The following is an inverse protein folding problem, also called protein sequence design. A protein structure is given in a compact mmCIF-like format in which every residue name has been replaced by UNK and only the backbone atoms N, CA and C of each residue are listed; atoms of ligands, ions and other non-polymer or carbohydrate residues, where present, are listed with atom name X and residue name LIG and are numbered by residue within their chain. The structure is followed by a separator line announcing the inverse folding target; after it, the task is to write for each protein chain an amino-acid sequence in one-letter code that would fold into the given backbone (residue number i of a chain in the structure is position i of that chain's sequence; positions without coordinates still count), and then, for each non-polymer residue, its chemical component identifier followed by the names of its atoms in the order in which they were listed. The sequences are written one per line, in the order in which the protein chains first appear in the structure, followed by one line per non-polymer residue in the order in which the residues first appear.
data_IF_691046241086
#
_entry.id   IF_691046241086
#
_cell.length_a   1.000
_cell.length_b   1.000
_cell.length_c   1.000
_cell.angle_alpha   90.00
_cell.angle_beta   90.00
_cell.angle_gamma   90.00
#
_symmetry.space_group_name_H-M   'P 1'
#
loop_
_entity.id
_entity.type
_entity.pdbx_description
1 polymer ?
#
# COMPACT_ATOMS: atom_id res chain seq x y z
N UNK A 1 5.01 -6.24 39.88
CA UNK A 1 5.34 -6.09 38.29
C UNK A 1 4.22 -6.89 38.06
N UNK A 2 2.78 -6.34 37.57
CA UNK A 2 1.72 -7.90 36.88
C UNK A 2 2.04 -8.16 35.89
N UNK A 3 1.58 -9.68 35.75
CA UNK A 3 1.75 -10.85 34.70
C UNK A 3 0.67 -10.36 33.79
N UNK A 4 -0.34 -9.15 33.83
CA UNK A 4 -1.43 -9.19 32.48
C UNK A 4 -0.75 -8.53 31.31
N UNK A 5 0.36 -8.13 31.43
CA UNK A 5 0.80 -7.01 30.12
C UNK A 5 2.01 -7.98 29.13
N UNK A 6 1.50 -9.62 29.05
CA UNK A 6 2.06 -10.02 28.12
C UNK A 6 0.79 -10.37 26.63
N UNK A 7 0.00 -9.57 26.56
CA UNK A 7 -0.52 -9.56 25.50
C UNK A 7 0.81 -9.85 24.48
N UNK A 8 0.56 -10.99 23.53
CA UNK A 8 1.24 -11.58 22.82
C UNK A 8 0.81 -10.39 21.71
N UNK A 9 1.91 -9.77 21.03
CA UNK A 9 1.29 -8.73 19.93
C UNK A 9 1.75 -10.03 18.91
N UNK A 10 0.64 -10.18 17.93
CA UNK A 10 1.09 -11.51 16.99
C UNK A 10 1.68 -10.75 16.09
N UNK A 11 2.78 -11.42 15.87
CA UNK A 11 3.80 -10.33 14.66
C UNK A 11 3.16 -11.06 13.23
N UNK A 12 3.08 -9.92 12.00
CA UNK A 12 2.07 -10.21 10.89
C UNK A 12 1.37 -9.36 10.94
N UNK A 13 0.28 -9.95 9.97
CA UNK A 13 -1.18 -9.40 9.94
C UNK A 13 -2.49 -9.74 10.70
N UNK A 14 -2.85 -8.29 11.26
CA UNK A 14 -3.78 -8.79 12.22
C UNK A 14 -5.28 -8.05 12.00
N UNK A 15 -6.11 -8.03 11.43
CA UNK A 15 -7.22 -6.83 11.43
C UNK A 15 -6.47 -5.70 10.76
N UNK A 16 -5.85 -6.49 9.42
CA UNK A 16 -5.37 -5.56 8.50
C UNK A 16 -4.33 -4.59 9.00
N UNK A 17 -3.43 -4.81 10.33
CA UNK A 17 -2.84 -4.20 10.76
C UNK A 17 -1.54 -5.35 10.83
N UNK A 18 -0.41 -4.22 10.27
CA UNK A 18 0.68 -4.88 10.14
C UNK A 18 1.81 -4.61 11.30
N UNK A 19 2.62 -5.74 11.96
CA UNK A 19 3.94 -5.79 12.51
C UNK A 19 4.52 -6.42 13.09
N UNK A 20 6.33 -5.96 12.13
CA UNK A 20 7.05 -6.41 12.32
C UNK A 20 7.49 -7.37 13.58
N UNK A 21 8.11 -8.69 13.20
CA UNK A 21 8.51 -9.55 14.47
C UNK A 21 9.72 -8.51 15.38
N UNK A 22 9.41 -7.76 16.69
CA UNK A 22 9.97 -7.30 17.22
C UNK A 22 11.60 -7.94 17.53
N UNK A 23 12.30 -8.86 17.48
CA UNK A 23 13.43 -9.78 16.99
C UNK A 23 14.37 -8.89 15.66
N UNK A 24 13.55 -8.24 15.05
CA UNK A 24 14.03 -7.82 13.50
C UNK A 24 14.63 -6.51 14.31
N UNK A 25 14.60 -5.86 15.07
CA UNK A 25 14.79 -4.24 15.36
C UNK A 25 15.73 -4.51 16.69
N UNK A 26 15.96 -5.40 17.36
CA UNK A 26 17.57 -5.92 17.97
C UNK A 26 18.81 -5.79 17.35
N UNK A 27 18.98 -5.58 16.36
CA UNK A 27 20.31 -5.03 15.62
C UNK A 27 20.28 -4.13 14.47
N UNK A 28 19.54 -3.74 14.62
CA UNK A 28 18.98 -2.83 12.70
C UNK A 28 18.15 -1.81 12.89
N UNK A 29 18.11 -0.76 12.60
CA UNK A 29 17.49 0.32 12.36
C UNK A 29 16.53 0.46 11.61
N UNK A 30 15.20 0.63 11.95
CA UNK A 30 14.03 0.37 10.88
C UNK A 30 14.42 1.32 9.04
N UNK A 31 15.08 1.83 9.50
CA UNK A 31 15.31 2.50 7.59
C UNK A 31 16.22 1.32 7.49
N UNK A 32 16.75 0.09 8.01
CA UNK A 32 17.32 -1.00 6.98
C UNK A 32 16.25 -2.14 6.71
N UNK A 33 14.72 -1.57 7.85
CA UNK A 33 14.07 -2.70 7.28
C UNK A 33 12.83 -2.11 5.97
N UNK A 34 12.97 -1.08 6.06
CA UNK A 34 11.74 -0.18 4.84
C UNK A 34 12.30 -0.15 3.89
N UNK A 35 13.82 -0.08 3.70
CA UNK A 35 14.20 0.29 1.95
C UNK A 35 14.97 -1.03 1.74
N UNK A 36 14.96 -1.99 1.35
CA UNK A 36 15.31 -3.73 1.43
C UNK A 36 14.78 -3.39 -0.16
N UNK A 37 15.66 -3.19 -0.98
CA UNK A 37 15.23 -3.76 -2.32
C UNK A 37 15.98 -5.09 -2.59
N UNK A 38 15.52 -5.60 -3.57
CA UNK A 38 15.67 -6.96 -4.02
C UNK A 38 16.87 -6.61 -5.36
N UNK A 39 18.08 -7.11 -5.38
CA UNK A 39 18.69 -6.61 -6.51
C UNK A 39 18.61 -7.29 -7.36
N UNK A 40 17.90 -8.83 -7.78
CA UNK A 40 17.61 -9.10 -8.86
C UNK A 40 16.26 -8.53 -9.55
N UNK A 41 15.08 -8.58 -9.16
CA UNK A 41 13.99 -7.45 -9.02
C UNK A 41 13.72 -6.08 -8.67
N UNK A 42 14.40 -5.19 -8.34
CA UNK A 42 14.20 -3.61 -8.19
C UNK A 42 13.40 -3.69 -6.85
N UNK A 43 12.62 -4.38 -6.27
CA UNK A 43 11.47 -4.44 -5.90
C UNK A 43 11.85 -4.31 -4.31
N UNK A 44 11.12 -3.58 -3.64
CA UNK A 44 10.75 -3.71 -2.09
C UNK A 44 10.44 -4.79 -1.14
N UNK A 45 10.68 -5.54 -0.29
CA UNK A 45 10.58 -6.17 0.13
C UNK A 45 10.99 -6.74 2.24
N UNK A 46 9.62 -7.25 2.52
CA UNK A 46 9.88 -7.71 3.94
C UNK A 46 10.62 -8.89 4.35
N UNK A 47 11.44 -9.34 4.80
CA UNK A 47 11.47 -10.61 5.38
C UNK A 47 10.67 -11.50 6.43
N UNK A 48 10.94 -12.68 6.31
CA UNK A 48 10.21 -13.10 7.49
C UNK A 48 10.64 -13.63 8.39
N UNK A 49 9.82 -13.72 9.43
CA UNK A 49 10.40 -13.75 10.74
C UNK A 49 12.36 -14.47 11.29
N UNK A 50 11.95 -15.73 10.48
CA UNK A 50 13.12 -16.50 10.53
C UNK A 50 13.99 -16.61 9.11
N UNK A 51 13.71 -15.73 8.23
CA UNK A 51 14.79 -15.47 7.16
C UNK A 51 15.15 -13.83 6.91
N UNK A 52 15.10 -12.88 8.32
CA UNK A 52 15.78 -11.80 8.24
C UNK A 52 16.79 -12.01 8.09
N UNK A 53 17.78 -13.10 9.18
CA UNK A 53 19.27 -12.47 8.59
C UNK A 53 19.69 -13.58 7.45
N UNK A 54 18.80 -13.84 6.50
CA UNK A 54 19.63 -14.19 5.42
C UNK A 54 20.14 -13.22 4.79
N UNK A 55 21.46 -13.89 3.70
CA UNK A 55 22.25 -12.98 3.37
C UNK A 55 21.27 -12.55 1.67
N UNK A 56 22.40 -10.86 1.54
CA UNK A 56 21.32 -10.41 0.73
C UNK A 56 20.91 -10.77 -1.05
N UNK A 57 21.70 -11.63 -1.06
CA UNK A 57 21.78 -12.63 -2.51
C UNK A 57 21.04 -13.19 -2.65
N UNK A 58 19.89 -14.01 -1.60
CA UNK A 58 18.97 -14.73 -1.52
C UNK A 58 17.65 -14.06 -0.91
N UNK A 59 17.37 -12.60 -0.93
CA UNK A 59 16.04 -12.29 -0.02
C UNK A 59 15.13 -13.07 0.08
N UNK A 60 14.45 -12.72 1.07
CA UNK A 60 12.86 -13.47 1.62
C UNK A 60 12.08 -12.35 1.46
N UNK A 61 11.47 -12.63 -0.02
CA UNK A 61 10.71 -12.25 -0.39
C UNK A 61 8.77 -12.00 0.51
N UNK A 62 8.83 -12.44 1.66
CA UNK A 62 7.69 -13.47 2.39
C UNK A 62 6.30 -12.02 1.89
N UNK A 63 7.24 -10.39 2.42
CA UNK A 63 5.88 -9.55 2.77
C UNK A 63 6.78 -9.13 1.20
N UNK A 64 5.80 -8.25 -0.07
CA UNK A 64 5.73 -7.38 -1.26
C UNK A 64 5.29 -6.01 -0.66
N UNK A 65 6.15 -4.87 -0.32
CA UNK A 65 5.83 -3.73 0.24
C UNK A 65 5.53 -2.81 -1.00
N UNK A 66 4.79 -1.98 -0.65
CA UNK A 66 4.38 -0.95 -1.26
C UNK A 66 4.34 0.52 -0.23
N UNK A 67 5.18 1.39 -0.77
CA UNK A 67 5.32 2.72 0.16
C UNK A 67 4.23 3.85 -0.75
N UNK A 68 3.08 4.02 0.27
CA UNK A 68 2.31 5.57 0.01
C UNK A 68 2.19 6.80 0.08
N UNK A 69 2.49 7.60 -0.21
CA UNK A 69 2.22 9.13 0.06
C UNK A 69 0.94 10.01 -0.61
N UNK A 70 0.24 11.17 -0.14
CA UNK A 70 -0.56 12.31 -0.33
C UNK A 70 -0.42 13.25 0.09
N UNK A 71 -0.05 14.10 -1.25
CA UNK A 71 0.36 15.66 -0.83
C UNK A 71 -1.09 16.22 -1.28
N UNK A 72 -1.18 17.48 -0.90
CA UNK A 72 -2.02 18.68 -0.97
C UNK A 72 -1.62 20.07 -0.80
N UNK A 73 -1.95 21.04 -1.79
CA UNK A 73 -1.33 22.24 -1.58
C UNK A 73 -2.50 22.81 -1.25
N UNK A 74 -1.70 23.92 -0.04
CA UNK A 74 -3.14 24.58 0.78
C UNK A 74 -4.47 23.97 1.01
N UNK A 75 -4.75 22.71 1.45
CA UNK A 75 -5.41 21.74 2.56
C UNK A 75 -6.70 22.20 2.40
N UNK A 76 -7.15 22.41 1.26
CA UNK A 76 -8.98 22.58 1.06
C UNK A 76 -9.55 23.88 1.40
N UNK A 77 -8.81 24.82 1.49
CA UNK A 77 -8.94 26.20 1.24
C UNK A 77 -9.45 26.69 -0.32
N UNK A 78 -10.98 25.90 -0.15
CA UNK A 78 -12.01 26.43 -1.27
C UNK A 78 -11.36 28.13 -1.60
N UNK A 79 -11.31 28.36 -2.81
CA UNK A 79 -11.23 29.83 -3.31
C UNK A 79 -12.66 30.61 -2.87
N UNK A 80 -12.29 31.46 -2.03
CA UNK A 80 -13.53 32.53 -1.49
C UNK A 80 -14.24 33.20 -2.66
N UNK A 81 -15.57 32.80 -2.89
CA UNK A 81 -16.22 33.94 -3.52
C UNK A 81 -16.29 35.32 -2.78
N UNK A 82 -15.70 36.15 -3.53
CA UNK A 82 -15.95 37.96 -3.18
C UNK A 82 -16.56 38.06 -4.83
N UNK A 83 -18.05 37.94 -5.10
CA UNK A 83 -18.46 39.42 -5.90
C UNK A 83 -19.83 39.79 -5.51
N UNK A 84 -20.65 40.66 -5.28
CA UNK A 84 -21.78 41.30 -5.12
C UNK A 84 -22.49 40.76 -6.53
N UNK A 85 -23.67 39.86 -6.49
CA UNK A 85 -24.52 40.20 -7.58
C UNK A 85 -24.13 39.00 -8.95
N UNK A 86 -24.77 37.76 -8.86
CA UNK A 86 -25.04 36.78 -9.64
C UNK A 86 -24.05 35.67 -10.45
N UNK A 87 -25.13 34.85 -10.38
CA UNK A 87 -24.02 33.31 -10.99
C UNK A 87 -23.36 32.83 -10.15
N UNK A 88 -24.07 31.40 -9.89
CA UNK A 88 -23.65 30.14 -9.00
C UNK A 88 -22.94 29.31 -9.90
N UNK A 89 -21.51 28.95 -10.01
CA UNK A 89 -20.59 28.03 -10.43
C UNK A 89 -19.57 27.94 -9.13
N UNK A 90 -19.51 26.40 -8.79
CA UNK A 90 -17.77 26.04 -7.76
C UNK A 90 -17.01 26.34 -8.81
N UNK A 91 -15.80 27.34 -8.74
CA UNK A 91 -14.85 27.09 -9.00
C UNK A 91 -14.26 25.84 -8.84
N UNK A 92 -13.19 25.36 -9.78
CA UNK A 92 -12.27 24.09 -9.67
C UNK A 92 -11.55 24.02 -8.69
N UNK A 93 -10.82 22.85 -7.76
CA UNK A 93 -10.03 23.23 -6.36
C UNK A 93 -8.56 24.19 -6.57
N UNK A 94 -9.15 24.99 -5.76
CA UNK A 94 -7.13 26.03 -6.19
C UNK A 94 -6.36 24.99 -5.38
N UNK A 95 -6.77 24.27 -4.86
CA UNK A 95 -5.84 23.35 -3.78
C UNK A 95 -5.28 22.06 -5.28
N UNK A 96 -3.80 22.14 -5.27
CA UNK A 96 -3.56 21.13 -5.98
C UNK A 96 -3.34 20.08 -5.15
N UNK A 97 -3.74 18.21 -5.46
CA UNK A 97 -3.23 17.52 -5.05
C UNK A 97 -2.68 16.40 -5.76
N UNK A 98 -1.42 15.41 -5.63
CA UNK A 98 -0.96 14.80 -5.61
C UNK A 98 -0.70 13.20 -4.97
N UNK A 99 -0.56 12.33 -5.54
CA UNK A 99 -0.34 10.98 -4.89
C UNK A 99 0.69 10.44 -5.78
N UNK A 100 1.77 9.72 -4.75
CA UNK A 100 2.77 9.01 -4.80
C UNK A 100 2.76 7.47 -4.50
N UNK A 101 3.36 6.46 -4.58
CA UNK A 101 3.04 5.11 -4.75
C UNK A 101 4.76 4.43 -5.12
N UNK A 102 4.98 3.85 -4.42
CA UNK A 102 6.36 2.67 -4.83
C UNK A 102 6.55 1.55 -4.09
N UNK A 103 6.73 0.39 -4.85
CA UNK A 103 7.05 -0.86 -4.87
C UNK A 103 8.15 -1.05 -5.23
N UNK A 104 9.30 -0.67 -5.54
CA UNK A 104 10.72 -0.75 -6.04
C UNK A 104 11.26 0.61 -6.44
N UNK A 105 12.45 0.44 -7.25
CA UNK A 105 13.19 1.29 -7.19
C UNK A 105 13.46 1.89 -9.06
N UNK A 106 12.46 0.76 -9.84
CA UNK A 106 12.68 1.08 -10.89
C UNK A 106 11.59 2.17 -11.27
N UNK A 107 11.19 2.64 -12.29
CA UNK A 107 10.31 3.99 -12.64
C UNK A 107 9.08 2.72 -13.24
N UNK A 108 8.78 1.60 -13.52
CA UNK A 108 7.88 0.55 -13.92
C UNK A 108 7.36 0.49 -12.19
N UNK A 109 8.04 0.31 -11.27
CA UNK A 109 7.38 -0.34 -9.80
C UNK A 109 7.22 1.38 -9.03
N UNK A 110 6.99 2.81 -10.13
CA UNK A 110 6.31 4.21 -9.14
C UNK A 110 5.24 4.32 -9.83
N UNK A 111 4.64 5.16 -9.06
CA UNK A 111 3.36 5.78 -9.27
C UNK A 111 3.70 7.21 -8.87
N UNK A 112 3.32 8.39 -9.48
CA UNK A 112 3.00 9.56 -9.55
C UNK A 112 2.49 10.41 -10.32
N UNK A 113 1.14 10.92 -9.59
CA UNK A 113 -0.39 10.82 -10.08
C UNK A 113 -0.36 12.05 -9.90
N UNK A 114 -1.10 13.12 -10.47
CA UNK A 114 -1.80 14.71 -10.36
C UNK A 114 -3.75 13.53 -9.32
N UNK A 115 -3.87 14.18 -8.74
CA UNK A 115 -5.45 14.04 -8.13
C UNK A 115 -6.42 14.83 -8.89
N UNK A 116 -7.30 14.50 -9.51
CA UNK A 116 -8.03 15.49 -10.41
C UNK A 116 -9.13 14.75 -10.56
N UNK A 117 -10.33 15.26 -11.25
CA UNK A 117 -11.84 15.44 -11.46
C UNK A 117 -12.04 13.64 -12.41
N UNK A 118 -10.87 13.06 -12.82
CA UNK A 118 -11.16 11.75 -13.49
C UNK A 118 -10.55 10.62 -12.37
N UNK A 119 -10.12 10.97 -11.55
CA UNK A 119 -9.77 10.32 -10.24
C UNK A 119 -10.22 10.60 -8.79
N UNK A 120 -11.12 11.33 -8.43
CA UNK A 120 -11.78 11.72 -7.52
C UNK A 120 -12.64 12.57 -7.87
N UNK A 121 -14.03 12.57 -8.80
CA UNK A 121 -14.97 13.70 -9.33
C UNK A 121 -15.25 14.49 -8.48
N UNK A 122 -15.48 15.45 -8.70
CA UNK A 122 -15.84 16.85 -7.63
C UNK A 122 -15.96 16.74 -6.30
N UNK A 123 -14.82 15.94 -5.59
CA UNK A 123 -14.24 15.70 -4.16
C UNK A 123 -13.23 16.62 -4.03
N UNK A 124 -13.54 17.55 -2.71
CA UNK A 124 -12.58 18.51 -2.27
C UNK A 124 -11.00 18.27 -2.15
N UNK A 125 -9.91 18.64 -2.87
CA UNK A 125 -8.61 17.96 -2.44
C UNK A 125 -8.04 18.67 -0.99
N UNK A 126 -7.72 17.40 -0.46
CA UNK A 126 -7.44 17.16 1.16
C UNK A 126 -6.11 16.30 1.01
N UNK A 127 -5.53 16.55 2.16
CA UNK A 127 -4.19 15.30 2.19
C UNK A 127 -4.79 14.18 2.70
N UNK A 128 -6.33 14.03 3.57
CA UNK A 128 -6.61 12.74 4.03
C UNK A 128 -7.24 12.33 2.89
N UNK A 129 -7.65 12.78 2.02
CA UNK A 129 -8.44 12.12 0.05
C UNK A 129 -7.12 11.35 -0.50
N UNK A 130 -6.26 12.54 -0.53
CA UNK A 130 -4.70 12.06 -1.35
C UNK A 130 -4.27 11.25 -0.46
N UNK A 131 -4.44 10.77 0.52
CA UNK A 131 -3.88 9.74 1.30
C UNK A 131 -4.26 8.22 1.28
N UNK A 132 -5.86 8.61 1.18
CA UNK A 132 -6.36 7.35 0.44
C UNK A 132 -6.72 6.96 -0.64
N UNK A 133 -6.12 7.62 -1.70
CA UNK A 133 -6.26 7.46 -2.90
C UNK A 133 -4.56 6.78 -3.48
N UNK A 134 -3.66 7.63 -2.39
CA UNK A 134 -2.25 7.00 -2.84
C UNK A 134 -1.95 5.20 -1.89
N UNK A 135 -2.88 4.85 -1.14
CA UNK A 135 -3.18 3.61 -0.42
C UNK A 135 -3.97 2.78 -1.66
N UNK A 136 -5.12 3.19 -2.31
CA UNK A 136 -5.77 2.79 -3.46
C UNK A 136 -4.70 3.01 -4.51
N UNK A 137 -3.98 3.75 -4.98
CA UNK A 137 -3.29 3.23 -5.84
C UNK A 137 -1.71 2.63 -5.78
N UNK A 138 -1.24 2.80 -4.66
CA UNK A 138 -0.36 1.73 -3.77
C UNK A 138 -0.42 0.04 -3.97
N UNK A 139 -1.93 -0.52 -3.71
CA UNK A 139 -2.78 -1.33 -3.73
C UNK A 139 -2.83 -1.83 -5.64
N UNK A 140 -2.93 -0.95 -6.73
CA UNK A 140 -3.33 -1.03 -7.72
C UNK A 140 -1.96 -1.40 -8.21
N UNK A 141 -0.81 -0.22 -8.38
CA UNK A 141 0.47 -0.99 -8.68
C UNK A 141 0.73 -2.31 -8.41
N UNK A 142 0.76 -2.76 -6.68
CA UNK A 142 0.96 -4.81 -6.93
C UNK A 142 0.06 -5.60 -7.33
N UNK A 143 -0.87 -5.04 -7.44
CA UNK A 143 -1.94 -5.55 -8.41
C UNK A 143 -1.46 -6.37 -9.98
N UNK A 144 -1.00 -4.77 -10.72
CA UNK A 144 0.14 -4.94 -11.69
C UNK A 144 1.22 -5.58 -11.83
N UNK A 145 2.20 -5.28 -11.23
CA UNK A 145 3.22 -6.09 -10.82
C UNK A 145 3.31 -7.34 -10.47
N UNK A 146 2.19 -7.79 -10.09
CA UNK A 146 1.76 -9.32 -9.82
C UNK A 146 1.47 -10.09 -10.87
N UNK A 147 0.00 -9.37 -11.44
CA UNK A 147 -0.01 -10.29 -12.78
C UNK A 147 1.39 -9.79 -13.71
N UNK A 148 1.99 -8.87 -13.80
CA UNK A 148 3.29 -8.89 -14.86
C UNK A 148 4.54 -10.30 -14.37
N UNK A 149 4.28 -10.75 -12.97
CA UNK A 149 5.03 -11.89 -13.13
C UNK A 149 4.42 -12.94 -13.05
N UNK A 150 3.19 -12.77 -13.26
CA UNK A 150 2.32 -14.35 -13.62
C UNK A 150 2.57 -14.83 -15.03
N UNK A 151 2.22 -13.66 -15.56
CA UNK A 151 2.20 -13.61 -16.98
C UNK A 151 4.13 -13.94 -17.49
N UNK A 152 5.26 -13.95 -17.07
CA UNK A 152 6.18 -13.98 -17.18
C UNK A 152 6.64 -15.29 -16.74
N UNK A 153 6.21 -15.47 -15.79
CA UNK A 153 6.16 -17.08 -15.25
C UNK A 153 5.56 -18.06 -16.18
N UNK A 154 4.66 -17.48 -16.96
CA UNK A 154 3.91 -18.44 -17.98
C UNK A 154 4.37 -18.45 -19.45
N UNK A 155 4.90 -17.37 -19.32
CA UNK A 155 5.81 -17.65 -20.85
C UNK A 155 7.45 -18.33 -20.81
N UNK A 156 7.62 -18.57 -19.39
CA UNK A 156 9.00 -19.01 -19.58
C UNK A 156 8.72 -20.93 -19.61
N UNK A 157 7.48 -21.36 -18.36
CA UNK A 157 7.12 -22.11 -18.43
C UNK A 157 6.92 -22.76 -19.71
N UNK A 158 6.36 -22.22 -20.95
CA UNK A 158 5.72 -22.17 -22.23
C UNK A 158 7.17 -22.86 -23.08
N UNK A 159 8.46 -21.90 -22.73
CA UNK A 159 9.86 -22.07 -23.43
C UNK A 159 9.98 -23.23 -23.19
N UNK A 160 10.57 -23.84 -21.65
CA UNK A 160 10.71 -25.27 -21.40
C UNK A 160 10.01 -26.22 -22.01
N UNK A 161 8.90 -26.16 -21.95
CA UNK A 161 8.00 -27.44 -22.38
C UNK A 161 8.40 -27.66 -24.03
N UNK A 162 8.44 -26.55 -24.57
CA UNK A 162 9.11 -26.43 -26.37
C UNK A 162 10.08 -26.93 -26.36
N UNK A 163 11.30 -27.39 -25.40
CA UNK A 163 12.44 -27.30 -25.79
C UNK A 163 12.42 -28.71 -25.32
N UNK A 164 11.62 -29.23 -24.38
CA UNK A 164 12.00 -30.58 -24.32
C UNK A 164 11.01 -31.44 -24.45
N UNK A 165 11.84 -32.35 -25.87
CA UNK A 165 10.86 -33.23 -26.86
C UNK A 165 12.58 -33.90 -27.20
N UNK A 166 13.19 -34.29 -25.81
CA UNK A 166 13.81 -35.74 -26.46
C UNK A 166 14.40 -36.46 -24.58
N UNK A 167 14.01 -37.65 -24.51
CA UNK A 167 14.79 -38.86 -23.39
C UNK A 167 13.81 -38.31 -21.81
N UNK A 168 12.71 -38.32 -21.76
CA UNK A 168 12.30 -39.24 -20.61
C UNK A 168 13.03 -40.25 -19.54
N UNK A 169 13.82 -39.36 -18.55
CA UNK A 169 14.34 -40.93 -17.32
C UNK A 169 13.65 -39.93 -16.55
N UNK A 170 12.92 -40.75 -15.48
CA UNK A 170 11.78 -40.24 -14.25
C UNK A 170 12.64 -40.36 -13.15
N UNK A 171 13.00 -39.23 -12.45
CA UNK A 171 13.92 -38.91 -11.76
C UNK A 171 12.90 -37.98 -10.53
N UNK A 172 12.77 -38.60 -9.05
CA UNK A 172 11.63 -38.09 -8.20
C UNK A 172 12.20 -36.70 -7.38
N UNK A 173 11.37 -35.93 -7.35
CA UNK A 173 11.95 -34.68 -6.60
C UNK A 173 11.08 -34.05 -5.33
N UNK A 174 11.32 -34.72 -4.10
CA UNK A 174 10.54 -34.66 -2.97
C UNK A 174 9.77 -32.83 -2.91
N UNK A 175 8.15 -33.66 -2.25
CA UNK A 175 7.19 -32.98 -1.99
C UNK A 175 7.78 -32.66 -0.86
N UNK A 176 8.73 -31.53 0.39
CA UNK A 176 8.69 -31.15 0.98
C UNK A 176 9.04 -29.63 1.68
N UNK A 177 8.05 -28.83 0.83
CA UNK A 177 8.00 -27.33 0.89
C UNK A 177 6.60 -27.23 1.43
N UNK A 178 5.84 -27.40 2.66
CA UNK A 178 4.60 -26.46 3.03
C UNK A 178 5.15 -24.90 2.71
N UNK A 179 5.36 -23.86 2.03
CA UNK A 179 5.72 -23.02 1.59
C UNK A 179 3.84 -22.35 1.61
N UNK A 180 3.77 -21.53 2.73
CA UNK A 180 2.22 -21.03 2.95
C UNK A 180 2.39 -19.80 1.43
N UNK A 181 2.06 -19.96 -0.24
CA UNK A 181 2.08 -18.94 -0.98
C UNK A 181 0.87 -18.22 -1.02
N UNK A 182 0.59 -18.02 -0.06
CA UNK A 182 -0.55 -16.63 0.26
C UNK A 182 -0.14 -15.43 -0.22
N UNK A 183 -0.35 -14.48 -0.83
CA UNK A 183 0.62 -13.47 -0.86
C UNK A 183 0.35 -12.24 0.09
N UNK A 184 1.71 -12.02 0.81
CA UNK A 184 1.01 -10.64 1.96
C UNK A 184 2.06 -9.34 1.27
N UNK A 185 0.53 -8.61 1.17
CA UNK A 185 0.61 -7.44 0.32
C UNK A 185 0.94 -6.42 1.87
N UNK A 186 2.03 -5.28 1.69
CA UNK A 186 1.94 -4.63 3.23
C UNK A 186 2.07 -3.01 1.91
N UNK A 187 0.91 -1.98 2.76
CA UNK A 187 0.96 -0.92 2.15
C UNK A 187 1.49 -0.19 3.44
N UNK A 188 2.86 0.28 3.48
CA UNK A 188 3.68 1.17 4.02
C UNK A 188 3.51 2.88 3.99
N UNK A 189 2.99 3.60 5.22
CA UNK A 189 2.41 4.85 5.13
C UNK A 189 3.00 5.39 6.20
N UNK A 190 3.01 6.92 6.41
CA UNK A 190 3.04 7.53 7.22
C UNK A 190 2.20 8.28 7.93
N UNK A 191 0.59 8.10 7.16
CA UNK A 191 -0.58 8.06 7.25
C UNK A 191 -1.56 7.58 8.31
N UNK A 192 -1.42 7.97 9.76
CA UNK A 192 -2.14 7.39 10.78
C UNK A 192 -3.69 7.60 10.33
N UNK A 193 -4.14 8.36 9.63
CA UNK A 193 -5.39 8.84 9.18
C UNK A 193 -5.79 6.73 8.24
N UNK A 194 -4.74 6.73 7.33
CA UNK A 194 -5.01 5.56 6.68
C UNK A 194 -5.03 4.30 7.52
N UNK A 195 -3.90 4.40 8.22
CA UNK A 195 -3.89 3.02 9.22
C UNK A 195 -4.99 2.66 9.67
N UNK A 196 -5.50 3.78 10.90
CA UNK A 196 -6.28 3.29 12.09
C UNK A 196 -7.72 3.63 11.18
N UNK A 197 -7.84 4.43 10.43
CA UNK A 197 -9.15 4.32 9.04
C UNK A 197 -9.68 3.11 9.05
N UNK A 198 -8.61 2.18 8.28
CA UNK A 198 -9.31 0.70 8.00
C UNK A 198 -8.57 -0.12 8.74
N UNK A 199 -8.13 -0.02 10.09
CA UNK A 199 -7.97 -1.34 10.96
C UNK A 199 -9.03 -0.90 12.13
N UNK A 200 -9.04 0.33 12.50
CA UNK A 200 -9.61 0.61 13.69
C UNK A 200 -11.15 1.11 13.82
N UNK A 201 -11.56 2.06 12.54
CA UNK A 201 -12.68 3.25 12.64
C UNK A 201 -13.62 2.62 11.71
N UNK A 202 -12.75 2.03 10.60
CA UNK A 202 -13.79 1.20 9.83
C UNK A 202 -14.85 0.32 9.83
N UNK A 203 -14.30 -0.87 11.25
CA UNK A 203 -14.72 -2.06 11.49
C UNK A 203 -15.90 -1.36 12.54
N UNK A 204 -15.68 -0.23 13.06
CA UNK A 204 -16.22 0.32 14.50
C UNK A 204 -17.31 1.17 13.47
N UNK A 205 -17.40 1.75 12.68
CA UNK A 205 -18.27 2.02 12.35
C UNK A 205 -19.46 1.67 11.18
N UNK A 206 -18.86 0.42 11.12
CA UNK A 206 -19.54 -0.65 10.67
C UNK A 206 -20.66 -1.02 11.44
N UNK A 207 -19.95 -1.36 12.64
CA UNK A 207 -20.91 -2.14 13.54
C UNK A 207 -21.84 -0.63 14.27
N UNK A 208 -21.58 0.38 14.42
CA UNK A 208 -22.08 1.57 14.37
C UNK A 208 -23.18 2.08 13.44
N UNK A 209 -23.65 1.50 12.33
CA UNK A 209 -24.25 2.29 11.15
C UNK A 209 -23.93 3.44 10.42
N UNK A 210 -22.68 3.24 10.50
CA UNK A 210 -21.78 4.38 9.64
C UNK A 210 -21.92 5.55 9.96
N UNK A 211 -21.41 5.48 11.55
CA UNK A 211 -21.55 6.90 12.72
C UNK A 211 -20.15 6.79 13.27
N UNK A 212 -19.36 7.83 13.33
CA UNK A 212 -18.40 8.18 14.10
C UNK A 212 -18.45 8.21 15.78
N UNK A 213 -17.54 8.86 16.62
CA UNK A 213 -18.14 8.88 18.03
C UNK A 213 -18.60 10.10 18.30
N UNK A 214 -18.80 11.34 17.45
CA UNK A 214 -19.43 12.13 17.31
C UNK A 214 -21.22 11.81 17.00
N UNK A 215 -22.13 10.42 16.54
CA UNK A 215 -22.71 10.14 15.86
C UNK A 215 -22.89 10.96 14.20
N UNK A 216 -22.17 11.81 13.67
CA UNK A 216 -22.08 11.80 12.30
C UNK A 216 -21.25 11.24 11.36
N UNK A 217 -21.68 10.72 10.16
CA UNK A 217 -21.31 9.90 9.13
C UNK A 217 -19.87 10.97 8.96
N UNK A 218 -18.71 9.71 8.94
CA UNK A 218 -17.16 9.83 8.31
C UNK A 218 -17.36 10.82 7.30
N UNK A 219 -16.09 11.70 7.28
CA UNK A 219 -15.74 12.44 6.33
C UNK A 219 -15.95 11.96 4.53
N UNK A 220 -14.82 11.23 4.59
CA UNK A 220 -14.28 10.14 3.69
C UNK A 220 -15.11 8.95 3.56
N UNK A 221 -15.93 8.40 4.40
CA UNK A 221 -16.43 7.19 4.21
C UNK A 221 -16.97 6.54 2.81
N UNK A 222 -16.96 7.33 1.65
CA UNK A 222 -16.45 7.08 0.14
C UNK A 222 -15.57 6.33 -0.01
N UNK A 223 -14.10 7.03 0.31
CA UNK A 223 -13.47 6.46 -0.30
C UNK A 223 -12.98 5.07 0.43
N UNK A 224 -12.81 5.32 1.68
CA UNK A 224 -12.67 3.87 2.80
C UNK A 224 -13.71 2.58 2.08
N UNK A 225 -15.04 3.29 2.17
CA UNK A 225 -15.54 1.80 0.83
C UNK A 225 -14.62 1.09 0.37
N UNK A 226 -14.36 2.33 -0.90
CA UNK A 226 -13.41 1.58 -1.98
C UNK A 226 -12.02 0.85 -1.73
N UNK A 227 -12.02 1.75 -0.55
CA UNK A 227 -10.61 1.10 -0.04
C UNK A 227 -11.10 -0.61 0.34
N UNK A 228 -12.22 -0.97 1.47
CA UNK A 228 -12.67 -2.03 1.65
C UNK A 228 -12.48 -3.00 0.79
N UNK A 229 -13.61 -2.53 -0.36
CA UNK A 229 -13.87 -2.96 -1.58
C UNK A 229 -12.86 -3.56 -2.54
N UNK A 230 -11.56 -2.80 -2.24
CA UNK A 230 -10.61 -3.97 -3.03
C UNK A 230 -9.65 -4.59 -2.18
N UNK A 231 -9.58 -4.23 -0.99
CA UNK A 231 -8.84 -5.21 -0.20
C UNK A 231 -9.55 -6.77 -0.11
N UNK A 232 -11.11 -6.28 -0.08
CA UNK A 232 -12.11 -7.55 -0.08
C UNK A 232 -12.05 -8.52 -1.54
N UNK A 233 -11.22 -8.06 -2.51
CA UNK A 233 -10.94 -8.32 -3.84
C UNK A 233 -9.83 -9.13 -4.07
N UNK A 234 -8.77 -9.01 -3.15
CA UNK A 234 -7.49 -9.22 -3.05
C UNK A 234 -7.67 -10.32 -2.02
N UNK A 235 -8.32 -10.40 -0.86
CA UNK A 235 -8.91 -11.44 0.08
C UNK A 235 -8.78 -12.64 -0.95
N UNK A 236 -9.82 -12.48 -1.20
CA UNK A 236 -10.48 -13.45 -2.40
C UNK A 236 -9.94 -13.88 -3.19
N UNK A 237 -8.65 -13.78 -3.43
CA UNK A 237 -7.58 -13.90 -3.97
C UNK A 237 -6.03 -14.65 -3.60
N UNK A 238 -6.71 -15.01 -2.40
CA UNK A 238 -5.98 -15.42 -1.29
C UNK A 238 -3.98 -14.33 -1.07
N UNK A 239 -4.92 -13.20 -1.21
CA UNK A 239 -3.83 -12.00 -1.12
C UNK A 239 -4.09 -11.37 0.25
N UNK A 240 -3.61 -11.88 1.64
CA UNK A 240 -3.54 -11.20 3.09
C UNK A 240 -2.55 -9.79 2.80
N UNK A 241 -3.71 -8.60 3.09
CA UNK A 241 -3.04 -7.17 3.27
C UNK A 241 -3.31 -6.23 4.26
N UNK A 242 -1.67 -6.40 4.87
CA UNK A 242 -1.54 -5.21 5.98
C UNK A 242 -1.50 -4.36 5.98
N UNK A 243 -1.62 -2.83 6.01
CA UNK A 243 -0.71 -1.64 6.54
C UNK A 243 -0.29 -1.26 7.68
N UNK A 244 0.87 -0.49 7.52
CA UNK A 244 1.47 -0.42 9.07
C UNK A 244 2.19 0.88 8.82
N UNK A 245 2.12 1.40 9.55
CA UNK A 245 2.32 2.69 9.99
C UNK A 245 4.00 3.11 10.26
N UNK A 246 4.08 4.04 9.49
CA UNK A 246 6.14 4.40 9.53
C UNK A 246 5.97 5.74 9.89
N UNK A 247 7.19 6.09 10.58
CA UNK A 247 7.99 7.01 10.24
C UNK A 247 8.38 8.29 8.55
N UNK A 248 7.75 9.55 8.65
CA UNK A 248 7.96 9.86 7.99
C UNK A 248 9.00 10.17 7.10
N UNK A 249 10.35 9.96 7.73
CA UNK A 249 11.57 9.70 6.64
C UNK A 249 11.96 8.86 6.55
N UNK A 250 11.47 7.76 6.70
CA UNK A 250 11.28 6.35 6.17
C UNK A 250 10.23 6.33 4.97
N UNK A 251 9.60 7.49 4.25
CA UNK A 251 8.65 7.41 3.48
C UNK A 251 9.13 8.32 2.31
N UNK A 252 10.29 8.46 2.20
CA UNK A 252 10.76 9.97 1.31
C UNK A 252 10.32 9.35 -0.26
N UNK A 253 10.51 8.32 -0.65
CA UNK A 253 10.10 7.95 -2.40
C UNK A 253 8.77 8.44 -1.97
N UNK A 254 7.73 7.89 -1.89
CA UNK A 254 6.42 8.32 -2.07
C UNK A 254 6.35 9.72 -1.51
N UNK A 255 6.81 10.39 -0.66
CA UNK A 255 6.93 11.86 -0.39
C UNK A 255 6.94 12.72 -1.60
N UNK A 256 8.37 12.28 -2.34
CA UNK A 256 8.80 13.05 -3.37
C UNK A 256 7.71 12.75 -4.43
N UNK A 257 7.35 11.48 -5.14
CA UNK A 257 6.74 11.21 -5.94
C UNK A 257 5.25 11.74 -5.99
N UNK A 258 4.67 12.50 -4.39
CA UNK A 258 3.35 12.79 -3.82
C UNK A 258 3.29 14.71 -4.48
N UNK A 259 5.29 14.64 -4.37
CA UNK A 259 5.40 16.25 -3.87
C UNK A 259 5.22 16.95 -5.73
N UNK A 260 6.15 15.97 -6.42
CA UNK A 260 6.18 16.18 -7.72
C UNK A 260 4.37 15.69 -8.93
N UNK A 261 4.00 14.87 -8.24
CA UNK A 261 2.62 14.86 -8.75
C UNK A 261 1.76 16.54 -8.47
N UNK A 262 1.62 16.60 -7.08
CA UNK A 262 1.51 18.23 -6.89
C UNK A 262 1.89 19.17 -7.96
N UNK A 263 3.01 19.22 -8.47
CA UNK A 263 3.36 20.43 -8.90
C UNK A 263 3.42 19.93 -10.58
N UNK A 264 2.39 18.79 -10.74
CA UNK A 264 2.24 18.79 -12.42
C UNK A 264 0.79 18.71 -12.65
N UNK A 265 0.37 19.04 -11.49
CA UNK A 265 -0.67 19.29 -11.27
C UNK A 265 -1.37 20.40 -11.92
N UNK A 266 -2.22 20.52 -12.80
CA UNK A 266 -3.04 22.21 -13.36
C UNK A 266 -3.88 22.60 -11.87
N UNK A 267 -3.60 24.15 -11.91
CA UNK A 267 -4.85 24.50 -11.46
C UNK A 267 -6.27 25.09 -12.09
#
# INVERSE_FOLDING_TARGET
MDPSLHLSLKTGISNRLFKFCEHMFDNKPLSELTTKVCSSCNRFYGPCCQHYNRPYYFPCHYYKLVFTDGACLSNGQRGVIVMEGLTFGRRPPSSRAGIGAAAGQGKSEQRSKPVDDTMDPGMPRTSQRAELLGALEGLDLLSTLWKEALREAAKKKKRVHGEVKKHRSRDQTNEDDDDDDSQKWIVATDSEYVVRGITQWYPAWKTNGWRNAAGRTPTNLDLFHQLNDKLNKLEALDVEVGFWKIPREYNYLADKLAGEAVQRARA
#
